data_IF_608134312015
#
_entry.id   IF_608134312015
#
_cell.length_a   1.000
_cell.length_b   1.000
_cell.length_c   1.000
_cell.angle_alpha   90.00
_cell.angle_beta   90.00
_cell.angle_gamma   90.00
#
_symmetry.space_group_name_H-M   'P 1'
#
loop_
_entity.id
_entity.type
_entity.pdbx_description
1 polymer ?
#
# COMPACT_ATOMS: atom_id res chain seq x y z
N UNK A 1 7.09 0.45 -17.59
CA UNK A 1 5.91 0.80 -16.63
C UNK A 1 6.43 1.04 -15.53
N UNK A 2 5.82 1.73 -14.61
CA UNK A 2 6.10 1.85 -12.70
C UNK A 2 4.81 1.48 -12.04
N UNK A 3 5.49 1.03 -11.07
CA UNK A 3 4.95 0.43 -10.17
C UNK A 3 3.24 0.58 -9.91
N UNK A 4 2.80 2.01 -9.98
CA UNK A 4 1.65 2.31 -10.04
C UNK A 4 0.91 2.27 -11.24
N UNK A 5 1.46 1.97 -12.25
CA UNK A 5 0.52 1.56 -13.64
C UNK A 5 0.71 0.29 -13.56
N UNK A 6 1.10 -0.32 -13.33
CA UNK A 6 0.82 -1.86 -13.44
C UNK A 6 -0.69 -2.26 -11.70
N UNK A 7 -0.67 -1.60 -10.98
CA UNK A 7 -1.52 -1.79 -9.85
C UNK A 7 -2.52 -0.79 -10.40
N UNK A 8 -2.63 0.24 -11.29
CA UNK A 8 -3.80 1.04 -12.13
C UNK A 8 -4.33 -0.26 -12.96
N UNK A 9 -3.56 -0.34 -14.33
CA UNK A 9 -3.94 -1.68 -15.11
C UNK A 9 -4.74 -2.56 -14.59
N UNK A 10 -4.31 -3.33 -13.71
CA UNK A 10 -4.64 -4.16 -13.10
C UNK A 10 -6.13 -4.21 -12.51
N UNK A 11 -6.52 -2.95 -11.81
CA UNK A 11 -7.49 -2.37 -10.90
C UNK A 11 -8.34 -2.23 -12.12
N UNK A 12 -8.10 -1.36 -12.97
CA UNK A 12 -9.02 -1.52 -14.43
C UNK A 12 -9.70 -2.51 -15.20
N UNK A 13 -8.50 -3.91 -15.35
CA UNK A 13 -8.93 -5.01 -15.98
C UNK A 13 -9.76 -5.89 -15.05
N UNK A 14 -9.74 -6.04 -13.74
CA UNK A 14 -10.44 -6.77 -12.66
C UNK A 14 -11.51 -5.46 -12.72
N UNK A 15 -12.27 -4.91 -12.66
CA UNK A 15 -13.24 -4.28 -13.17
C UNK A 15 -14.13 -4.33 -14.29
N UNK A 16 -13.35 -4.74 -14.92
CA UNK A 16 -14.42 -4.94 -16.77
C UNK A 16 -14.49 -6.44 -16.44
N UNK A 17 -14.12 -7.14 -16.19
CA UNK A 17 -13.71 -8.72 -15.69
C UNK A 17 -14.80 -9.39 -14.95
N UNK A 18 -15.48 -8.29 -14.04
CA UNK A 18 -16.63 -8.63 -12.94
C UNK A 18 -17.87 -8.69 -13.95
N UNK A 19 -18.07 -8.21 -15.27
CA UNK A 19 -19.28 -8.15 -15.80
C UNK A 19 -18.91 -9.32 -16.60
N UNK A 20 -18.22 -10.15 -16.69
CA UNK A 20 -18.04 -12.02 -17.43
C UNK A 20 -17.63 -12.57 -16.54
N UNK A 21 -18.20 -13.84 -15.82
CA UNK A 21 -17.73 -15.18 -15.63
C UNK A 21 -18.45 -15.67 -15.55
N UNK A 22 -18.33 -16.83 -16.53
CA UNK A 22 -19.09 -17.68 -16.92
C UNK A 22 -17.69 -18.72 -17.35
N UNK A 23 -17.83 -19.98 -16.47
CA UNK A 23 -16.95 -21.51 -16.45
C UNK A 23 -15.27 -21.30 -16.66
N UNK A 24 -14.65 -22.49 -15.97
CA UNK A 24 -13.18 -22.86 -16.09
C UNK A 24 -12.30 -22.32 -14.89
N UNK A 25 -12.72 -23.57 -13.31
CA UNK A 25 -11.86 -23.93 -12.48
C UNK A 25 -10.49 -24.27 -12.70
N UNK A 26 -10.13 -25.34 -13.44
CA UNK A 26 -9.46 -26.66 -12.68
C UNK A 26 -7.84 -26.73 -12.94
N UNK A 27 -7.58 -26.18 -14.51
CA UNK A 27 -6.29 -26.14 -15.42
C UNK A 27 -5.74 -25.17 -15.11
N UNK A 28 -5.34 -24.16 -14.62
CA UNK A 28 -4.57 -23.07 -14.26
C UNK A 28 -3.83 -23.09 -12.77
N UNK A 29 -4.66 -23.31 -12.21
CA UNK A 29 -4.33 -23.01 -10.60
C UNK A 29 -3.04 -23.53 -10.14
N UNK A 30 -3.12 -24.51 -11.07
CA UNK A 30 -1.28 -25.18 -10.64
C UNK A 30 -0.06 -24.61 -11.27
N UNK A 31 -0.14 -23.26 -11.32
CA UNK A 31 1.00 -22.88 -12.47
C UNK A 31 2.01 -21.87 -11.43
N UNK A 32 1.09 -21.10 -10.40
CA UNK A 32 1.53 -20.61 -9.94
C UNK A 32 1.75 -20.12 -8.04
N UNK A 33 2.40 -20.04 -7.26
CA UNK A 33 2.34 -20.05 -5.93
C UNK A 33 1.00 -18.99 -5.29
N UNK A 34 1.27 -18.42 -6.10
CA UNK A 34 0.49 -16.72 -5.55
C UNK A 34 -0.95 -16.96 -5.60
N UNK A 35 -1.26 -17.27 -6.94
CA UNK A 35 -2.69 -17.49 -7.12
C UNK A 35 -3.18 -18.55 -6.14
N UNK A 36 -2.70 -19.75 -6.02
CA UNK A 36 -3.08 -20.98 -4.82
C UNK A 36 -3.15 -20.31 -3.23
N UNK A 37 -2.39 -19.03 -3.00
CA UNK A 37 -1.95 -18.54 -1.80
C UNK A 37 -4.02 -17.74 -1.65
N UNK A 38 -3.75 -16.72 -2.88
CA UNK A 38 -4.80 -15.95 -2.88
C UNK A 38 -6.09 -16.54 -2.35
N UNK A 39 -6.19 -17.96 -3.28
CA UNK A 39 -8.17 -18.42 -3.80
C UNK A 39 -8.01 -19.06 -1.94
N UNK A 40 -6.75 -19.45 -1.22
CA UNK A 40 -6.85 -20.04 -0.38
C UNK A 40 -7.28 -18.70 1.02
N UNK A 41 -6.65 -18.08 0.67
CA UNK A 41 -7.22 -16.49 1.66
C UNK A 41 -8.43 -16.57 1.61
N UNK A 42 -9.11 -15.93 0.16
CA UNK A 42 -10.37 -15.98 -0.23
C UNK A 42 -11.34 -17.05 0.49
N UNK A 43 -10.78 -18.00 0.49
CA UNK A 43 -11.79 -19.16 0.90
C UNK A 43 -11.79 -18.94 2.65
N UNK A 44 -10.90 -18.61 3.22
CA UNK A 44 -10.45 -17.99 4.30
C UNK A 44 -11.60 -16.67 4.63
N UNK A 45 -11.56 -15.83 3.84
CA UNK A 45 -12.39 -14.72 4.13
C UNK A 45 -13.46 -15.19 4.07
N UNK A 46 -14.26 -15.97 2.82
CA UNK A 46 -15.59 -16.45 2.80
C UNK A 46 -16.05 -17.06 3.82
N UNK A 47 -14.97 -17.89 4.46
CA UNK A 47 -15.76 -18.58 5.50
C UNK A 47 -16.20 -17.52 6.85
N UNK A 48 -15.44 -16.04 7.22
CA UNK A 48 -15.54 -15.45 7.94
C UNK A 48 -17.03 -14.52 7.74
N UNK A 49 -17.82 -14.75 6.91
CA UNK A 49 -18.49 -14.00 6.27
C UNK A 49 -20.01 -14.80 6.88
N UNK A 50 -19.89 -15.94 7.20
CA UNK A 50 -20.68 -16.82 8.11
C UNK A 50 -21.19 -16.31 9.51
N UNK A 51 -19.94 -15.20 9.76
CA UNK A 51 -20.73 -14.28 11.01
C UNK A 51 -21.77 -13.74 11.09
N UNK A 52 -21.96 -12.87 9.94
CA UNK A 52 -22.46 -12.17 9.58
C UNK A 52 -24.44 -13.07 9.45
N UNK A 53 -24.60 -13.72 9.69
CA UNK A 53 -25.69 -15.04 9.52
C UNK A 53 -25.84 -15.02 11.05
N UNK A 54 -25.04 -14.85 11.71
CA UNK A 54 -25.65 -15.06 13.40
C UNK A 54 -25.69 -14.05 14.14
N UNK A 55 -26.37 -13.05 14.72
CA UNK A 55 -26.68 -12.19 15.25
C UNK A 55 -25.40 -11.83 16.70
N UNK A 56 -24.91 -12.93 16.87
CA UNK A 56 -24.09 -12.91 18.56
C UNK A 56 -22.73 -12.48 17.46
N UNK A 57 -22.44 -12.82 16.54
CA UNK A 57 -20.79 -12.51 15.98
C UNK A 57 -20.92 -11.14 15.22
N UNK A 58 -21.79 -10.13 15.21
CA UNK A 58 -21.91 -8.93 14.84
C UNK A 58 -21.15 -8.27 14.62
N UNK A 59 -19.98 -8.35 15.40
CA UNK A 59 -18.83 -7.29 16.05
C UNK A 59 -17.62 -7.64 14.37
N UNK A 60 -17.73 -8.97 14.58
CA UNK A 60 -16.59 -9.68 13.45
C UNK A 60 -17.59 -8.94 12.01
N UNK A 61 -18.61 -9.50 11.94
CA UNK A 61 -19.28 -8.87 10.83
C UNK A 61 -19.17 -7.22 10.40
N UNK A 62 -19.33 -6.65 11.52
CA UNK A 62 -19.17 -4.99 11.11
C UNK A 62 -17.69 -4.82 11.05
N UNK A 63 -16.82 -5.70 11.32
CA UNK A 63 -15.63 -5.30 10.97
C UNK A 63 -15.21 -5.39 9.23
N UNK A 64 -15.86 -6.90 9.12
CA UNK A 64 -15.39 -7.42 7.64
C UNK A 64 -15.86 -6.41 6.70
N UNK A 65 -17.41 -5.83 6.95
CA UNK A 65 -17.92 -4.38 5.84
C UNK A 65 -17.15 -2.94 5.90
N UNK A 66 -16.45 -3.07 7.10
CA UNK A 66 -15.80 -1.60 7.21
C UNK A 66 -14.58 -1.95 6.68
N UNK A 67 -13.95 -2.88 6.65
CA UNK A 67 -12.74 -3.55 5.42
C UNK A 67 -13.03 -3.56 4.16
N UNK A 68 -14.36 -4.04 3.27
CA UNK A 68 -14.23 -3.95 2.68
C UNK A 68 -14.48 -2.38 2.01
N UNK A 69 -15.24 -1.29 3.14
CA UNK A 69 -15.19 0.15 2.63
C UNK A 69 -13.79 0.55 2.54
N UNK A 70 -12.93 0.70 3.34
CA UNK A 70 -11.72 0.78 3.35
C UNK A 70 -10.79 0.13 2.34
N UNK A 71 -11.17 -0.77 2.08
CA UNK A 71 -10.29 -1.37 0.22
C UNK A 71 -11.02 -0.43 -0.60
N UNK A 72 -12.64 -0.63 -0.93
CA UNK A 72 -12.77 0.48 -2.05
C UNK A 72 -12.65 1.55 -1.98
N UNK A 73 -12.22 2.49 -0.78
CA UNK A 73 -11.86 3.58 -0.67
C UNK A 73 -10.07 3.33 -1.00
N UNK A 74 -9.56 2.58 -0.86
CA UNK A 74 -8.59 2.51 -1.41
C UNK A 74 -7.94 1.99 -2.88
N UNK A 75 -8.85 1.46 -3.20
CA UNK A 75 -9.07 1.21 -5.15
C UNK A 75 -9.62 2.83 -5.59
N UNK A 76 -10.40 3.32 -5.19
CA UNK A 76 -10.71 4.56 -5.85
C UNK A 76 -9.47 6.25 -5.71
N UNK A 77 -8.40 5.40 -4.48
CA UNK A 77 -7.12 6.61 -4.16
C UNK A 77 -6.10 6.44 -5.47
N UNK A 78 -6.67 5.10 -6.27
CA UNK A 78 -5.22 4.82 -6.95
C UNK A 78 -5.65 5.51 -8.68
N UNK A 79 -6.94 5.61 -8.49
CA UNK A 79 -7.52 6.68 -9.60
C UNK A 79 -7.55 7.96 -9.63
N UNK A 80 -7.03 8.64 -8.33
CA UNK A 80 -7.19 9.83 -8.11
C UNK A 80 -5.81 10.52 -7.92
N UNK A 81 -4.84 9.65 -7.56
CA UNK A 81 -3.90 9.94 -8.02
C UNK A 81 -2.96 9.91 -8.88
N UNK A 82 -1.97 10.59 -9.42
CA UNK A 82 -1.49 10.05 -10.81
C UNK A 82 -0.11 8.81 -10.62
N UNK A 83 0.26 8.73 -9.33
CA UNK A 83 1.72 8.02 -9.41
C UNK A 83 1.04 7.67 -7.31
N UNK A 84 0.01 6.54 -6.88
CA UNK A 84 -0.34 6.35 -5.78
C UNK A 84 0.97 5.83 -5.07
N UNK A 85 1.92 4.55 -5.41
CA UNK A 85 2.85 4.29 -4.91
C UNK A 85 4.03 5.15 -4.60
N UNK A 86 4.41 6.26 -5.23
CA UNK A 86 5.30 7.26 -5.13
C UNK A 86 4.37 8.11 -4.01
N UNK A 87 3.19 8.16 -3.74
CA UNK A 87 3.05 9.10 -3.04
C UNK A 87 2.55 8.75 -1.68
N UNK A 88 2.68 7.37 -2.03
CA UNK A 88 3.06 6.33 -0.12
C UNK A 88 4.49 6.64 0.21
N UNK A 89 5.24 6.85 -0.54
CA UNK A 89 6.76 6.70 -0.36
C UNK A 89 6.99 8.26 0.45
N UNK A 90 6.13 9.15 -0.41
CA UNK A 90 6.27 10.65 -0.23
C UNK A 90 5.65 10.59 1.22
N UNK A 91 4.65 10.52 1.74
CA UNK A 91 4.07 10.18 2.99
C UNK A 91 4.73 9.76 4.73
N UNK A 92 5.38 8.61 3.94
CA UNK A 92 6.19 7.41 5.03
C UNK A 92 7.65 8.99 5.26
N UNK A 93 8.33 9.09 4.00
CA UNK A 93 9.88 9.99 4.40
C UNK A 93 9.44 11.10 4.57
N UNK A 94 8.33 11.97 4.47
CA UNK A 94 7.86 13.27 5.53
C UNK A 94 7.86 13.32 6.98
N UNK A 95 6.99 12.08 6.96
CA UNK A 95 6.82 11.66 8.76
C UNK A 95 8.25 11.49 8.97
N UNK A 96 9.21 10.97 8.74
CA UNK A 96 10.54 10.72 9.26
C UNK A 96 11.27 12.03 9.57
N UNK A 97 10.99 12.61 8.48
CA UNK A 97 11.65 14.46 8.48
C UNK A 97 11.24 15.06 9.69
N UNK A 98 9.82 14.75 9.97
CA UNK A 98 8.80 15.48 11.14
C UNK A 98 9.45 14.67 12.61
N UNK A 99 9.49 13.92 13.05
CA UNK A 99 9.94 13.15 14.17
C UNK A 99 11.86 13.60 14.04
N UNK A 100 12.58 13.73 13.25
CA UNK A 100 13.88 14.17 13.35
C UNK A 100 13.89 15.71 13.77
N UNK A 101 12.66 16.70 13.64
CA UNK A 101 12.63 18.22 14.14
C UNK A 101 12.08 18.37 15.43
N UNK A 102 11.36 17.37 15.73
CA UNK A 102 10.06 17.81 16.70
C UNK A 102 10.50 16.61 17.48
N UNK A 103 11.33 16.91 18.98
CA UNK A 103 11.86 16.09 19.34
C UNK A 103 11.07 16.16 21.00
N UNK A 104 9.99 14.77 20.64
CA UNK A 104 8.33 14.36 21.50
C UNK A 104 7.54 15.51 21.98
N UNK A 105 7.03 15.60 20.67
CA UNK A 105 5.54 16.67 21.12
C UNK A 105 4.48 16.04 20.26
N UNK A 106 3.67 15.62 21.04
CA UNK A 106 2.19 14.76 20.66
C UNK A 106 1.06 15.48 19.49
N UNK A 107 1.78 14.87 19.00
CA UNK A 107 -0.35 14.72 18.27
C UNK A 107 -0.46 15.78 17.70
N UNK A 108 -0.24 16.13 15.89
CA UNK A 108 -1.74 16.48 15.55
C UNK A 108 -1.45 16.12 13.82
N UNK A 109 -2.46 14.91 13.31
CA UNK A 109 -2.51 14.27 12.11
C UNK A 109 -3.35 15.25 11.31
N UNK A 110 -3.92 16.19 11.74
CA UNK A 110 -4.81 17.22 11.23
C UNK A 110 -3.81 18.06 10.22
N UNK A 111 -2.28 18.73 9.64
CA UNK A 111 -1.78 19.27 8.84
C UNK A 111 -1.30 18.45 7.70
N UNK A 112 -1.39 17.44 7.49
CA UNK A 112 -0.83 16.79 6.02
C UNK A 112 -1.61 16.54 5.24
N UNK A 113 -3.17 17.19 5.13
CA UNK A 113 -3.92 16.97 3.88
C UNK A 113 -3.61 18.67 3.02
N UNK A 114 -3.27 19.53 3.61
CA UNK A 114 -2.92 20.99 2.81
C UNK A 114 -1.89 21.31 2.18
N UNK A 115 -0.89 20.50 2.04
CA UNK A 115 0.70 20.45 1.37
C UNK A 115 0.34 20.63 -0.23
N UNK A 116 -0.56 20.09 -0.88
CA UNK A 116 -0.22 20.02 -2.58
C UNK A 116 -1.14 21.30 -3.79
N UNK A 117 -1.66 22.12 -2.93
CA UNK A 117 -2.40 22.90 -3.54
C UNK A 117 -1.95 24.62 -3.32
N UNK A 118 -1.29 24.77 -4.56
CA UNK A 118 -0.62 26.34 -4.03
C UNK A 118 0.86 26.14 -4.14
N UNK A 119 1.47 26.73 -5.46
CA UNK A 119 2.84 27.65 -5.27
C UNK A 119 3.11 28.50 -4.31
N UNK A 120 4.23 28.23 -3.28
CA UNK A 120 3.84 29.80 -2.27
C UNK A 120 5.88 29.40 -2.26
N UNK A 121 6.77 30.42 -3.20
CA UNK A 121 8.06 30.45 -2.90
C UNK A 121 8.26 31.66 -1.30
N UNK A 122 9.64 30.98 -1.13
CA UNK A 122 10.32 32.22 0.17
C UNK A 122 9.96 32.21 1.02
N UNK A 123 10.06 31.56 1.82
CA UNK A 123 11.07 31.23 3.48
C UNK A 123 11.14 29.96 3.85
N UNK A 124 11.97 29.04 3.13
CA UNK A 124 12.15 28.23 3.26
C UNK A 124 13.65 27.33 2.73
N UNK A 125 14.48 27.29 2.85
CA UNK A 125 16.16 27.04 2.15
C UNK A 125 15.88 25.68 2.66
N UNK A 126 15.96 25.49 4.52
CA UNK A 126 15.80 24.51 4.83
C UNK A 126 14.94 23.21 5.29
N UNK A 127 13.64 23.51 5.02
CA UNK A 127 11.91 22.49 4.64
C UNK A 127 11.99 22.46 3.09
N UNK A 128 12.93 23.03 2.57
CA UNK A 128 12.83 22.92 0.65
C UNK A 128 13.14 21.82 1.07
N UNK A 129 14.91 21.78 0.63
CA UNK A 129 15.65 20.69 0.40
C UNK A 129 15.35 19.26 1.56
N UNK A 130 15.02 19.83 2.04
CA UNK A 130 14.76 17.74 2.89
C UNK A 130 13.44 17.63 2.41
N UNK A 131 12.51 18.03 2.05
CA UNK A 131 11.23 18.03 1.49
C UNK A 131 11.61 17.17 0.06
N UNK A 132 12.35 17.96 -0.68
CA UNK A 132 13.11 17.58 -2.17
C UNK A 132 13.53 16.57 -2.04
N UNK A 133 14.58 16.21 -0.96
CA UNK A 133 15.37 14.50 -0.93
C UNK A 133 14.28 13.71 -0.64
N UNK A 134 13.34 14.03 0.31
CA UNK A 134 12.05 12.73 0.38
C UNK A 134 11.84 12.78 -0.65
N UNK A 135 11.27 13.84 -1.36
CA UNK A 135 10.53 13.29 -2.87
C UNK A 135 11.14 12.77 -3.61
N UNK A 136 12.61 12.84 -3.84
CA UNK A 136 13.12 12.14 -4.54
C UNK A 136 13.81 10.85 -4.48
N UNK A 137 14.09 10.20 -3.37
CA UNK A 137 13.68 9.14 -2.56
C UNK A 137 12.71 8.24 -2.87
N UNK A 138 11.35 9.00 -2.53
CA UNK A 138 10.44 8.66 -2.93
C UNK A 138 10.45 8.52 -4.46
N UNK A 139 10.74 9.07 -5.27
CA UNK A 139 10.55 9.49 -6.67
C UNK A 139 11.60 8.16 -7.68
N UNK A 140 13.31 7.93 -7.06
CA UNK A 140 13.64 6.86 -7.38
C UNK A 140 13.09 5.68 -6.74
N UNK A 141 12.87 5.26 -5.52
CA UNK A 141 11.91 4.09 -5.31
C UNK A 141 10.67 3.72 -5.66
N UNK A 142 9.63 4.36 -6.27
CA UNK A 142 8.41 3.84 -7.00
C UNK A 142 8.93 3.52 -8.56
N UNK A 143 9.91 4.44 -8.98
CA UNK A 143 10.58 4.15 -10.04
C UNK A 143 11.42 2.86 -10.29
N UNK A 144 11.56 2.38 -9.30
CA UNK A 144 12.95 1.40 -9.37
C UNK A 144 12.17 -0.28 -10.03
N UNK A 145 13.10 -0.79 -10.28
CA UNK A 145 12.29 -2.34 -11.13
C UNK A 145 11.62 -3.26 -9.78
N UNK A 146 12.64 -2.76 -9.05
CA UNK A 146 12.68 -3.93 -7.53
C UNK A 146 10.93 -3.77 -6.94
N UNK A 147 10.66 -2.13 -7.23
CA UNK A 147 9.37 -1.82 -6.32
C UNK A 147 8.02 -2.32 -7.64
N UNK A 148 8.24 -2.01 -8.92
CA UNK A 148 7.37 -2.67 -10.03
C UNK A 148 7.57 -4.11 -9.74
N UNK A 149 8.68 -4.47 -9.87
CA UNK A 149 8.41 -6.48 -9.49
C UNK A 149 7.45 -6.67 -8.48
N UNK A 150 7.89 -6.42 -7.23
CA UNK A 150 7.17 -6.85 -6.66
C UNK A 150 5.32 -6.47 -6.77
N UNK A 151 5.18 -5.61 -7.20
CA UNK A 151 3.84 -4.72 -6.97
C UNK A 151 3.13 -5.59 -8.33
N UNK A 152 4.38 -6.04 -9.75
CA UNK A 152 4.10 -6.80 -11.09
C UNK A 152 3.42 -8.38 -9.95
N UNK A 153 4.28 -8.71 -8.91
CA UNK A 153 4.52 -10.10 -8.88
C UNK A 153 3.01 -10.15 -7.55
N UNK A 154 2.59 -9.50 -6.77
CA UNK A 154 1.39 -9.53 -5.85
C UNK A 154 0.41 -9.25 -7.10
N UNK A 155 1.05 -8.61 -8.32
CA UNK A 155 -0.90 -8.34 -8.90
C UNK A 155 -0.39 -9.71 -10.27
N UNK A 156 0.14 -10.33 -10.24
CA UNK A 156 0.16 -11.73 -11.35
C UNK A 156 -0.42 -12.89 -11.28
N UNK A 157 -1.77 -12.60 -11.59
CA UNK A 157 -2.47 -13.84 -11.85
C UNK A 157 -3.37 -13.53 -13.20
N UNK A 158 -2.71 -13.80 -14.29
CA UNK A 158 -3.76 -14.15 -15.56
C UNK A 158 -4.04 -15.33 -15.61
N UNK A 159 -5.40 -15.03 -15.62
CA UNK A 159 -6.30 -16.03 -16.72
C UNK A 159 -7.76 -15.38 -16.30
N UNK A 160 -8.38 -15.25 -17.85
CA UNK A 160 -9.52 -14.71 -17.79
C UNK A 160 -11.01 -15.00 -17.68
N UNK A 161 -10.84 -16.43 -16.52
CA UNK A 161 -12.50 -17.11 -16.83
C UNK A 161 -11.98 -17.97 -14.87
N UNK A 162 -13.09 -17.48 -14.36
CA UNK A 162 -13.27 -18.18 -12.72
C UNK A 162 -12.94 -18.20 -11.95
N UNK A 163 -11.22 -17.56 -12.02
CA UNK A 163 -10.71 -17.39 -10.35
C UNK A 163 -10.94 -16.28 -9.38
N UNK A 164 -12.06 -15.13 -10.14
CA UNK A 164 -12.19 -13.60 -9.88
C UNK A 164 -12.37 -13.66 -8.61
N UNK A 165 -13.43 -14.08 -8.26
CA UNK A 165 -14.06 -13.70 -6.62
C UNK A 165 -13.08 -13.86 -5.80
N UNK A 166 -12.61 -15.65 -5.61
CA UNK A 166 -11.97 -15.94 -4.69
C UNK A 166 -10.56 -14.99 -4.11
N UNK A 167 -10.09 -14.84 -5.32
CA UNK A 167 -8.77 -14.13 -5.29
C UNK A 167 -8.74 -12.27 -5.56
N UNK A 168 -10.14 -12.18 -5.66
CA UNK A 168 -9.95 -10.57 -5.08
C UNK A 168 -10.15 -10.46 -3.51
N UNK A 169 -11.50 -11.65 -3.12
CA UNK A 169 -11.02 -11.52 -1.62
C UNK A 169 -10.11 -12.35 -1.41
N UNK A 170 -9.31 -12.67 -1.56
CA UNK A 170 -7.59 -13.21 -1.10
C UNK A 170 -7.12 -11.81 -1.17
N UNK A 171 -7.26 -10.87 -2.04
CA UNK A 171 -5.96 -9.49 -1.86
C UNK A 171 -6.61 -8.74 -1.05
N UNK A 172 -7.78 -8.71 -0.79
CA UNK A 172 -8.29 -8.10 -0.03
C UNK A 172 -8.35 -8.42 1.69
N UNK A 173 -8.30 -9.60 1.82
CA UNK A 173 -7.62 -10.68 3.02
C UNK A 173 -6.16 -9.91 3.00
N UNK A 174 -5.25 -10.08 2.06
CA UNK A 174 -3.68 -9.89 2.44
C UNK A 174 -4.10 -8.27 2.81
N UNK A 175 -4.79 -7.60 2.14
CA UNK A 175 -4.54 -6.60 2.41
C UNK A 175 -4.84 -5.68 3.62
N UNK A 176 -6.29 -6.06 4.21
CA UNK A 176 -6.50 -6.15 5.23
C UNK A 176 -5.09 -6.70 6.21
N UNK A 177 -4.59 -7.69 6.86
CA UNK A 177 -4.02 -8.46 7.48
C UNK A 177 -2.29 -7.18 7.42
N UNK A 178 -2.19 -6.84 6.07
CA UNK A 178 -0.81 -6.25 6.16
C UNK A 178 -1.29 -5.14 6.52
N UNK A 179 -2.80 -4.23 6.88
CA UNK A 179 -2.53 -3.02 7.19
C UNK A 179 -2.93 -3.02 9.08
N UNK A 180 -3.10 -4.22 9.04
CA UNK A 180 -3.12 -4.46 10.47
C UNK A 180 -1.95 -4.64 11.48
N UNK A 181 -0.87 -5.38 10.36
CA UNK A 181 0.39 -5.79 10.49
C UNK A 181 1.17 -3.94 10.92
N UNK A 182 0.73 -3.63 9.96
CA UNK A 182 1.64 -2.26 9.84
C UNK A 182 1.48 -1.24 10.70
N UNK A 183 -0.08 -1.25 11.15
CA UNK A 183 -0.99 -0.44 12.31
C UNK A 183 -0.19 -0.75 13.87
N UNK A 184 0.80 -2.33 13.82
CA UNK A 184 1.70 -2.74 14.87
C UNK A 184 2.97 -2.38 15.17
N UNK A 185 3.04 -1.99 13.57
CA UNK A 185 4.99 -1.84 13.12
C UNK A 185 5.16 -0.60 13.99
N UNK A 186 4.28 -0.03 12.83
CA UNK A 186 4.38 1.86 12.56
C UNK A 186 3.15 2.47 12.31
N UNK A 187 2.40 2.57 13.69
CA UNK A 187 1.35 3.05 14.46
C UNK A 187 1.45 4.59 13.66
N UNK A 188 2.22 5.23 13.21
CA UNK A 188 1.94 6.76 13.11
C UNK A 188 1.98 6.83 11.11
N UNK A 189 2.46 5.75 10.89
CA UNK A 189 2.84 5.63 9.01
C UNK A 189 1.22 5.18 9.00
N UNK A 190 0.72 4.43 9.74
CA UNK A 190 -0.64 3.76 9.86
C UNK A 190 -1.68 4.39 9.65
N UNK A 191 -1.57 5.78 10.88
CA UNK A 191 -2.62 6.74 10.58
C UNK A 191 -2.77 7.55 9.74
N UNK A 192 -1.45 8.20 8.98
CA UNK A 192 -1.05 8.89 8.20
C UNK A 192 -2.12 8.28 6.25
N UNK A 193 -1.51 6.67 6.26
CA UNK A 193 -2.14 6.30 5.27
C UNK A 193 -3.81 5.93 5.46
N UNK A 194 -4.28 5.84 6.08
CA UNK A 194 -5.49 5.74 6.67
C UNK A 194 -6.84 6.84 6.81
N UNK A 195 -5.50 7.46 7.23
CA UNK A 195 -5.91 9.71 6.56
C UNK A 195 -6.13 9.84 5.16
N UNK A 196 -5.10 9.24 4.39
CA UNK A 196 -5.27 9.48 3.03
C UNK A 196 -5.90 8.17 1.95
N UNK A 197 -6.55 7.04 2.68
CA UNK A 197 -7.30 6.38 2.57
C UNK A 197 -6.35 5.76 1.09
N UNK A 198 -5.23 5.22 2.00
CA UNK A 198 -4.16 4.02 1.34
C UNK A 198 -3.84 3.01 2.25
N UNK A 199 -4.16 2.79 3.30
CA UNK A 199 -3.46 1.66 4.23
C UNK A 199 -3.60 0.12 3.54
N UNK A 200 -4.57 -0.19 3.03
CA UNK A 200 -5.21 -1.57 2.23
C UNK A 200 -3.89 -1.51 1.23
N UNK A 201 -3.44 -0.52 0.58
CA UNK A 201 -2.50 -0.34 -0.60
C UNK A 201 -0.87 -0.55 0.01
N UNK A 202 -0.61 -0.44 1.22
CA UNK A 202 0.34 -0.85 1.43
C UNK A 202 1.09 -2.43 1.64
N UNK A 203 -0.07 -3.17 1.14
CA UNK A 203 0.36 -4.37 0.85
C UNK A 203 1.54 -4.75 -0.06
N UNK A 204 1.05 -3.65 -1.61
CA UNK A 204 1.79 -3.59 -2.57
C UNK A 204 3.45 -3.38 -2.56
N UNK A 205 3.53 -2.17 -1.35
CA UNK A 205 4.91 -1.98 -0.80
C UNK A 205 5.10 -2.71 -0.07
N UNK A 206 5.06 -3.64 1.12
CA UNK A 206 4.99 -3.82 2.39
C UNK A 206 6.31 -4.41 2.56
N UNK A 207 6.94 -5.58 1.89
CA UNK A 207 8.17 -5.67 1.82
C UNK A 207 9.28 -4.74 1.71
N UNK A 208 9.34 -3.93 0.97
CA UNK A 208 10.02 -2.35 0.87
C UNK A 208 10.25 -1.66 2.03
N UNK A 209 9.33 -1.35 2.55
CA UNK A 209 9.39 -0.53 3.99
C UNK A 209 8.94 -1.22 5.22
N UNK A 210 9.16 -2.74 5.33
CA UNK A 210 9.55 -3.42 6.59
C UNK A 210 11.03 -3.23 6.53
N UNK A 211 11.56 -3.91 5.15
CA UNK A 211 12.99 -3.27 5.25
C UNK A 211 13.50 -2.11 5.73
N UNK A 212 12.92 -1.31 4.96
CA UNK A 212 13.42 0.57 5.31
C UNK A 212 13.25 0.64 7.35
N UNK A 213 11.75 -0.11 7.57
CA UNK A 213 11.67 0.06 8.94
C UNK A 213 12.35 -0.21 10.02
N UNK A 214 13.06 -1.63 9.71
CA UNK A 214 13.50 -2.37 10.41
C UNK A 214 15.24 -1.61 10.54
N UNK A 215 15.41 -1.39 9.43
CA UNK A 215 16.78 -0.35 9.06
C UNK A 215 17.10 1.30 9.55
N UNK A 216 16.25 1.92 9.98
CA UNK A 216 15.88 2.78 10.31
C UNK A 216 15.76 2.96 11.80
N UNK A 217 14.95 2.01 12.42
CA UNK A 217 14.64 1.63 13.90
C UNK A 217 16.02 0.92 14.68
N UNK A 218 16.63 0.49 13.42
CA UNK A 218 18.46 -0.17 14.11
C UNK A 218 19.35 1.08 14.04
N UNK A 219 18.83 2.58 14.31
CA UNK A 219 19.56 3.68 14.38
C UNK A 219 20.69 3.45 13.18
N UNK A 220 20.50 3.03 12.02
CA UNK A 220 21.44 2.66 10.69
C UNK A 220 21.76 4.15 10.26
N UNK A 221 20.59 4.92 9.98
CA UNK A 221 20.52 6.04 9.66
C UNK A 221 19.89 7.78 10.72
N UNK A 222 21.26 8.68 10.57
CA UNK A 222 20.87 9.66 11.76
C UNK A 222 20.24 10.88 10.61
N UNK A 223 20.26 10.49 9.01
CA UNK A 223 20.07 11.62 8.34
C UNK A 223 19.07 10.63 7.05
N UNK A 224 18.21 11.55 6.05
CA UNK A 224 17.46 10.87 5.24
C UNK A 224 18.48 10.48 3.61
N UNK A 225 19.67 11.33 4.15
CA UNK A 225 20.57 11.61 2.73
C UNK A 225 21.63 10.11 3.18
N UNK A 226 21.95 9.71 4.32
CA UNK A 226 22.52 8.21 4.18
C UNK A 226 21.49 6.78 3.39
N UNK A 227 20.19 7.33 3.91
CA UNK A 227 19.24 6.45 3.53
C UNK A 227 19.17 6.78 1.83
N UNK A 228 19.20 7.84 1.10
CA UNK A 228 19.25 8.06 -0.01
C UNK A 228 19.97 7.05 -0.67
N UNK A 229 21.55 7.63 -0.53
CA UNK A 229 23.02 6.97 -1.48
C UNK A 229 22.84 5.37 -1.14
N UNK A 230 22.06 4.69 -0.01
CA UNK A 230 22.10 3.17 -0.04
C UNK A 230 20.71 3.02 -0.99
N UNK A 231 19.65 3.55 -0.77
CA UNK A 231 18.58 3.26 -1.94
C UNK A 231 19.27 3.40 -3.53
N UNK A 232 19.66 4.51 -3.43
CA UNK A 232 20.34 4.53 -5.04
C UNK A 232 21.27 3.56 -4.80
N UNK A 233 22.23 2.79 -4.25
CA UNK A 233 23.23 1.92 -4.13
C UNK A 233 22.26 0.77 -4.69
N UNK A 234 21.15 0.40 -3.37
CA UNK A 234 20.45 -1.31 -4.19
C UNK A 234 19.47 -1.29 -5.05
N UNK A 235 18.51 -0.05 -5.15
CA UNK A 235 17.83 0.08 -6.21
C UNK A 235 18.63 0.32 -7.50
N UNK A 236 19.95 0.52 -7.76
CA UNK A 236 20.30 1.56 -9.08
C UNK A 236 19.82 2.69 -9.88
N UNK A 237 19.54 3.38 -9.19
CA UNK A 237 18.51 4.77 -9.03
C UNK A 237 19.21 5.76 -9.28
#
# INVERSE_FOLDING_TARGET
MQASDYLRMKLQSDRQLSIYTQHGFSSFAQATKNIVSDIYSGIERASWYTSCLIPRYGDICSELVTEEKRMSLSIASVFKHHDVILHMFVLYFEMLEKDSKDGNKNGSVQGLVKGIAGHAAKTAVGRSTRNAIAYALSKALSGSEIVSKVVAERIAGKSPYVVFALQVFGIDQKAALAARKLKVLEPRYFSILYTAQLEMLYYFIEPILEEIFKKVKMKAYSRLDELYEEVREKFNV
#
